data_IF_718193416425
#
_entry.id   IF_718193416425
#
_cell.length_a   1.000
_cell.length_b   1.000
_cell.length_c   1.000
_cell.angle_alpha   90.00
_cell.angle_beta   90.00
_cell.angle_gamma   90.00
#
_symmetry.space_group_name_H-M   'P 1'
#
loop_
_entity.id
_entity.type
_entity.pdbx_description
1 polymer ?
#
# COMPACT_ATOMS: atom_id res chain seq x y z
N UNK A 1 42.03 -12.67 7.79
CA UNK A 1 40.83 -13.11 8.85
C UNK A 1 40.50 -12.22 10.17
N UNK A 2 41.87 -11.65 10.36
CA UNK A 2 41.50 -11.11 11.99
C UNK A 2 40.79 -9.75 11.24
N UNK A 3 40.55 -8.80 10.36
CA UNK A 3 40.21 -7.87 9.76
C UNK A 3 38.56 -7.94 9.14
N UNK A 4 38.22 -9.10 9.15
CA UNK A 4 36.43 -9.97 9.00
C UNK A 4 36.23 -9.71 10.66
N UNK A 5 36.61 -10.22 11.57
CA UNK A 5 36.54 -10.25 12.86
C UNK A 5 36.22 -8.89 13.79
N UNK A 6 36.53 -7.88 12.96
CA UNK A 6 36.65 -6.23 13.60
C UNK A 6 35.32 -5.98 12.69
N UNK A 7 35.25 -6.31 11.64
CA UNK A 7 33.82 -5.68 11.19
C UNK A 7 32.24 -5.71 11.96
N UNK A 8 31.48 -4.40 11.92
CA UNK A 8 30.78 -4.33 12.63
C UNK A 8 29.73 -5.39 11.96
N UNK A 9 28.97 -6.07 12.76
CA UNK A 9 28.00 -7.03 12.34
C UNK A 9 26.48 -6.41 12.45
N UNK A 10 26.13 -5.60 13.18
CA UNK A 10 25.42 -4.99 13.92
C UNK A 10 25.19 -3.25 13.74
N UNK A 11 23.76 -2.61 13.14
CA UNK A 11 24.11 -1.25 12.48
C UNK A 11 24.26 -0.28 14.28
N UNK A 12 24.04 -0.78 15.72
CA UNK A 12 24.36 -0.15 16.70
C UNK A 12 25.74 -0.12 17.08
N UNK A 13 26.39 -1.55 16.53
CA UNK A 13 27.68 -1.05 16.68
C UNK A 13 28.63 -0.43 15.20
N UNK A 14 28.16 0.17 14.53
CA UNK A 14 28.33 0.95 13.06
C UNK A 14 29.02 2.54 13.60
N UNK A 15 30.12 2.98 13.15
CA UNK A 15 30.21 4.30 13.73
C UNK A 15 29.13 5.61 12.98
N UNK A 16 29.63 6.37 13.34
CA UNK A 16 28.17 7.73 12.76
C UNK A 16 28.54 7.76 11.26
N UNK A 17 29.75 7.64 11.00
CA UNK A 17 30.20 7.92 9.24
C UNK A 17 29.65 6.75 8.49
N UNK A 18 29.77 5.54 8.48
CA UNK A 18 28.85 4.46 8.35
C UNK A 18 27.40 4.28 7.93
N UNK A 19 27.31 4.96 9.15
CA UNK A 19 25.58 4.78 9.33
C UNK A 19 24.99 6.40 8.10
N UNK A 20 26.19 6.85 8.17
CA UNK A 20 25.88 8.15 7.13
C UNK A 20 25.52 8.05 6.07
N UNK A 21 26.95 7.14 5.32
CA UNK A 21 26.84 6.38 4.02
C UNK A 21 26.28 5.26 3.90
N UNK A 22 25.83 4.66 4.64
CA UNK A 22 24.04 3.54 4.51
C UNK A 22 22.66 4.46 4.69
N UNK A 23 22.54 5.51 5.25
CA UNK A 23 21.66 6.60 5.36
C UNK A 23 21.74 7.21 3.89
N UNK A 24 22.90 7.89 3.37
CA UNK A 24 23.07 8.13 1.98
C UNK A 24 22.17 7.51 0.69
N UNK A 25 22.40 5.84 0.80
CA UNK A 25 21.88 4.79 0.38
C UNK A 25 20.41 4.34 0.40
N UNK A 26 19.97 5.24 1.24
CA UNK A 26 18.19 4.91 1.77
C UNK A 26 18.23 3.67 2.76
N UNK A 27 19.27 3.08 2.88
CA UNK A 27 19.43 2.15 4.17
C UNK A 27 18.42 2.59 5.55
N UNK A 28 16.92 2.05 5.43
CA UNK A 28 15.85 2.21 6.60
C UNK A 28 16.77 1.92 7.89
N UNK A 29 17.14 0.68 8.33
CA UNK A 29 17.78 0.51 9.27
C UNK A 29 18.43 1.18 10.08
N UNK A 30 20.06 1.37 8.83
CA UNK A 30 20.57 2.88 9.27
C UNK A 30 20.04 3.98 9.64
N UNK A 31 19.02 4.58 8.52
CA UNK A 31 18.07 5.59 9.10
C UNK A 31 17.73 5.45 10.27
N UNK A 32 17.00 4.51 11.14
CA UNK A 32 16.57 4.30 12.24
C UNK A 32 17.62 4.18 13.43
N UNK A 33 18.67 3.50 13.50
CA UNK A 33 19.83 3.91 14.05
C UNK A 33 20.22 5.41 14.53
N UNK A 34 20.44 5.83 12.98
CA UNK A 34 20.97 7.43 13.48
C UNK A 34 19.96 8.19 13.88
N UNK A 35 18.47 8.19 13.89
CA UNK A 35 17.42 8.60 14.37
C UNK A 35 17.60 8.46 15.86
N UNK A 36 17.43 7.21 16.61
CA UNK A 36 17.79 6.72 17.73
C UNK A 36 19.01 7.24 18.88
N UNK A 37 20.40 7.15 18.40
CA UNK A 37 21.61 8.33 18.40
C UNK A 37 20.80 9.46 18.75
N UNK A 38 20.40 10.03 17.93
CA UNK A 38 19.58 11.73 17.97
C UNK A 38 19.06 11.54 19.46
N UNK A 39 18.09 10.85 19.22
CA UNK A 39 17.29 11.05 20.33
C UNK A 39 17.63 10.79 21.70
N UNK A 40 18.64 9.70 21.39
CA UNK A 40 19.37 9.34 23.20
C UNK A 40 20.00 10.64 23.14
N UNK A 41 20.51 11.48 22.38
CA UNK A 41 21.65 12.62 22.38
C UNK A 41 20.72 14.03 22.85
N UNK A 42 19.75 13.78 22.38
CA UNK A 42 18.60 15.45 22.54
C UNK A 42 18.21 15.04 23.85
N UNK A 43 17.46 13.76 24.14
CA UNK A 43 16.06 13.25 25.09
C UNK A 43 17.29 13.01 26.49
N UNK A 44 18.42 12.52 26.64
CA UNK A 44 19.62 12.44 27.40
C UNK A 44 18.90 10.98 27.87
N UNK A 45 18.27 9.93 27.23
CA UNK A 45 17.54 8.87 27.62
C UNK A 45 18.43 7.80 27.04
N UNK A 46 18.23 6.59 28.57
CA UNK A 46 18.65 5.05 27.92
C UNK A 46 18.16 4.44 26.31
N UNK A 47 18.45 3.41 25.93
CA UNK A 47 18.61 2.94 24.44
C UNK A 47 17.28 2.04 24.89
N UNK A 48 16.28 1.90 25.43
CA UNK A 48 15.49 0.97 25.98
C UNK A 48 14.14 2.13 25.50
N UNK A 49 14.61 3.21 26.22
CA UNK A 49 13.62 4.25 26.29
C UNK A 49 13.48 4.93 24.97
N UNK A 50 14.35 5.37 24.15
CA UNK A 50 14.73 5.87 22.84
C UNK A 50 14.50 4.80 21.78
N UNK A 51 13.76 3.85 22.33
CA UNK A 51 13.16 3.12 21.18
C UNK A 51 12.08 2.75 21.22
N UNK A 52 11.64 3.28 22.76
CA UNK A 52 10.07 3.54 22.75
C UNK A 52 9.44 4.76 21.79
N UNK A 53 10.52 6.03 22.19
CA UNK A 53 10.44 7.11 21.20
C UNK A 53 10.20 6.98 19.95
N UNK A 54 11.18 6.39 19.32
CA UNK A 54 11.55 5.83 17.91
C UNK A 54 9.98 5.12 17.71
N UNK A 55 9.68 4.10 18.28
CA UNK A 55 8.20 3.58 17.70
C UNK A 55 7.43 4.56 17.68
N UNK A 56 7.01 5.46 18.72
CA UNK A 56 6.12 6.34 18.66
C UNK A 56 5.96 7.59 17.65
N UNK A 57 7.32 8.07 16.86
CA UNK A 57 7.43 8.44 15.33
C UNK A 57 7.28 7.96 14.75
N UNK A 58 7.76 6.29 14.84
CA UNK A 58 7.18 5.53 13.24
C UNK A 58 5.69 5.15 13.27
N UNK A 59 5.15 5.15 13.86
CA UNK A 59 3.67 5.26 14.50
C UNK A 59 2.95 6.59 14.13
N UNK A 60 3.80 8.02 14.76
CA UNK A 60 2.86 8.87 13.89
C UNK A 60 3.25 9.03 11.97
N UNK A 61 4.22 8.82 11.84
CA UNK A 61 4.89 8.64 10.55
C UNK A 61 4.08 7.96 9.63
N UNK A 62 3.21 6.87 10.30
CA UNK A 62 2.21 5.71 8.87
C UNK A 62 0.96 6.64 9.34
N UNK A 63 0.70 7.05 10.42
CA UNK A 63 -0.50 8.08 10.23
C UNK A 63 -1.00 8.42 9.56
N UNK A 64 -2.04 8.40 9.18
CA UNK A 64 -2.82 9.14 7.36
C UNK A 64 -2.41 8.26 6.08
N UNK A 65 -1.36 7.48 5.78
CA UNK A 65 -1.34 6.41 4.84
C UNK A 65 -2.09 5.40 4.62
N UNK A 66 -2.68 5.26 5.60
CA UNK A 66 -4.25 4.43 4.99
C UNK A 66 -5.39 4.89 3.80
N UNK A 67 -5.73 6.69 4.27
CA UNK A 67 -6.16 7.45 3.69
C UNK A 67 -5.73 7.68 2.31
N UNK A 68 -4.40 7.75 2.10
CA UNK A 68 -3.65 8.34 0.67
C UNK A 68 -3.95 6.86 -0.03
N UNK A 69 -3.87 5.38 0.73
CA UNK A 69 -3.83 4.38 -0.27
C UNK A 69 -5.65 4.03 -0.65
N UNK A 70 -6.50 4.80 -0.01
CA UNK A 70 -7.71 4.39 -0.33
C UNK A 70 -7.95 4.30 -1.65
N UNK A 71 -8.02 5.39 -2.70
CA UNK A 71 -8.24 5.81 -4.06
C UNK A 71 -7.90 4.56 -4.71
N UNK A 72 -7.08 3.68 -4.32
CA UNK A 72 -5.90 2.91 -5.06
C UNK A 72 -6.59 1.65 -4.93
N UNK A 73 -6.84 1.37 -3.59
CA UNK A 73 -7.67 0.06 -3.19
C UNK A 73 -9.14 0.21 -3.91
N UNK A 74 -9.78 1.11 -3.66
CA UNK A 74 -11.34 1.71 -4.21
C UNK A 74 -11.34 1.20 -6.04
N UNK A 75 -10.05 2.11 -6.59
CA UNK A 75 -9.62 1.87 -8.13
C UNK A 75 -9.80 -0.23 -8.07
N UNK A 76 -8.97 -0.57 -7.64
CA UNK A 76 -8.50 -2.03 -7.64
C UNK A 76 -10.03 -2.54 -7.75
N UNK A 77 -11.04 -2.22 -6.29
CA UNK A 77 -12.54 -3.09 -5.89
C UNK A 77 -13.04 -2.69 -6.87
N UNK A 78 -13.66 -1.65 -7.42
CA UNK A 78 -13.99 -1.03 -8.84
C UNK A 78 -13.98 -1.46 -10.61
N UNK A 79 -13.11 -1.77 -10.42
CA UNK A 79 -12.74 -2.37 -11.40
C UNK A 79 -12.45 -4.13 -11.47
N UNK A 80 -11.96 -4.86 -10.41
CA UNK A 80 -12.86 -6.09 -10.24
C UNK A 80 -13.48 -6.70 -10.19
N UNK A 81 -15.00 -5.65 -9.78
CA UNK A 81 -16.14 -5.76 -9.48
C UNK A 81 -16.49 -5.08 -11.13
N UNK A 82 -16.64 -4.28 -11.73
CA UNK A 82 -16.82 -3.94 -12.93
C UNK A 82 -16.81 -4.84 -13.78
N UNK A 83 -15.30 -5.20 -13.78
CA UNK A 83 -15.37 -6.44 -14.74
C UNK A 83 -15.95 -7.97 -14.82
N UNK A 84 -16.10 -8.15 -13.18
CA UNK A 84 -17.19 -9.55 -12.98
C UNK A 84 -18.45 -8.71 -13.05
N UNK A 85 -19.40 -8.12 -13.10
CA UNK A 85 -19.95 -7.63 -12.80
C UNK A 85 -20.86 -7.55 -14.64
N UNK A 86 -19.82 -7.48 -15.11
CA UNK A 86 -19.85 -6.90 -16.85
C UNK A 86 -20.62 -8.17 -17.26
N UNK A 87 -20.15 -9.45 -16.85
CA UNK A 87 -20.42 -11.04 -17.29
C UNK A 87 -22.23 -11.50 -17.29
N UNK A 88 -22.49 -11.45 -15.78
CA UNK A 88 -23.24 -11.46 -15.74
C UNK A 88 -24.68 -10.47 -16.34
N UNK A 89 -23.94 -9.07 -16.44
CA UNK A 89 -25.16 -8.42 -17.45
C UNK A 89 -25.54 -8.47 -18.81
N UNK A 90 -24.97 -8.95 -19.34
CA UNK A 90 -24.50 -9.69 -20.93
C UNK A 90 -24.96 -11.10 -21.20
N UNK A 91 -24.78 -11.66 -19.91
CA UNK A 91 -25.52 -13.34 -20.16
C UNK A 91 -26.66 -13.90 -19.04
N UNK A 92 -26.89 -13.01 -18.43
CA UNK A 92 -28.06 -13.29 -17.54
C UNK A 92 -29.12 -12.34 -17.98
N UNK A 93 -30.30 -13.31 -18.02
CA UNK A 93 -31.78 -12.61 -19.00
C UNK A 93 -31.92 -11.85 -17.47
N UNK A 94 -32.17 -11.87 -16.46
CA UNK A 94 -32.90 -11.24 -15.58
C UNK A 94 -32.24 -9.89 -15.59
N UNK A 95 -31.12 -10.11 -15.11
CA UNK A 95 -30.16 -8.87 -15.32
C UNK A 95 -30.22 -8.40 -16.36
N UNK A 96 -30.24 -8.56 -17.53
CA UNK A 96 -30.05 -7.79 -18.58
C UNK A 96 -31.29 -6.94 -19.13
N UNK A 97 -32.93 -8.04 -18.99
CA UNK A 97 -33.77 -7.35 -18.58
C UNK A 97 -34.05 -6.24 -17.65
N UNK A 98 -33.38 -6.26 -16.54
CA UNK A 98 -33.46 -5.03 -15.17
C UNK A 98 -32.58 -4.10 -16.09
N UNK A 99 -31.70 -4.40 -16.34
CA UNK A 99 -30.50 -3.05 -17.02
C UNK A 99 -31.23 -2.42 -17.99
N UNK A 100 -32.20 -3.26 -18.77
CA UNK A 100 -32.76 -2.68 -19.93
C UNK A 100 -33.83 -1.61 -19.94
N UNK A 101 -34.60 -2.09 -18.95
CA UNK A 101 -35.74 -1.61 -17.96
C UNK A 101 -35.87 -0.09 -17.61
N UNK A 102 -34.57 -0.18 -16.90
CA UNK A 102 -33.64 1.05 -16.18
C UNK A 102 -33.29 1.96 -17.19
N UNK A 103 -32.54 1.58 -17.96
CA UNK A 103 -31.30 2.85 -18.44
C UNK A 103 -31.65 2.70 -20.33
N UNK A 104 -31.60 1.04 -20.97
CA UNK A 104 -31.33 0.99 -22.63
C UNK A 104 -32.94 1.37 -22.95
N UNK A 105 -33.84 1.07 -22.66
CA UNK A 105 -35.45 0.82 -23.19
C UNK A 105 -35.43 0.17 -24.47
N UNK A 106 -34.88 -0.61 -24.93
CA UNK A 106 -34.95 -1.07 -26.24
C UNK A 106 -35.63 -2.28 -26.10
N UNK A 107 -36.60 -2.88 -27.30
CA UNK A 107 -37.57 -3.56 -27.48
C UNK A 107 -37.05 -5.19 -27.14
N UNK A 108 -37.64 -5.58 -26.14
CA UNK A 108 -37.26 -7.25 -25.58
C UNK A 108 -37.73 -8.44 -26.90
N UNK A 109 -36.65 -8.81 -27.01
CA UNK A 109 -37.03 -9.88 -28.18
C UNK A 109 -37.94 -10.93 -27.88
N UNK A 110 -39.01 -11.72 -28.41
CA UNK A 110 -39.45 -12.52 -28.60
C UNK A 110 -38.76 -14.16 -27.17
N UNK A 111 -39.69 -14.62 -26.77
CA UNK A 111 -39.56 -15.64 -25.60
C UNK A 111 -38.52 -16.74 -26.30
N UNK A 112 -38.62 -16.70 -27.48
CA UNK A 112 -38.24 -17.69 -27.83
C UNK A 112 -36.72 -18.10 -28.40
N UNK A 113 -36.47 -16.89 -28.48
CA UNK A 113 -35.06 -16.23 -29.62
C UNK A 113 -34.38 -15.67 -27.83
N UNK A 114 -34.56 -16.42 -26.68
CA UNK A 114 -34.05 -15.84 -25.01
C UNK A 114 -33.86 -17.00 -24.60
N UNK A 115 -33.54 -18.35 -25.21
CA UNK A 115 -33.66 -19.10 -24.12
C UNK A 115 -32.14 -19.49 -23.80
N UNK A 116 -31.49 -19.32 -24.32
CA UNK A 116 -29.82 -19.69 -24.13
C UNK A 116 -29.10 -18.38 -23.57
N UNK A 117 -28.64 -18.67 -22.53
CA UNK A 117 -27.32 -17.28 -22.49
C UNK A 117 -26.83 -17.16 -23.34
N UNK A 118 -26.64 -17.53 -24.61
CA UNK A 118 -25.71 -17.12 -25.72
C UNK A 118 -26.76 -16.48 -26.90
N UNK A 119 -27.98 -16.44 -26.99
CA UNK A 119 -29.15 -15.78 -27.37
C UNK A 119 -30.00 -14.31 -26.71
N UNK A 120 -29.64 -14.76 -25.21
CA UNK A 120 -29.50 -13.54 -24.50
C UNK A 120 -28.43 -12.68 -25.11
N UNK A 121 -27.27 -13.13 -24.71
CA UNK A 121 -26.27 -12.32 -25.26
C UNK A 121 -26.10 -11.81 -26.51
N UNK A 122 -26.17 -12.76 -27.56
CA UNK A 122 -27.28 -11.81 -28.84
C UNK A 122 -27.66 -10.80 -28.92
N UNK A 123 -28.95 -11.03 -28.11
CA UNK A 123 -29.89 -9.52 -27.70
C UNK A 123 -28.85 -8.83 -27.03
N UNK A 124 -28.32 -8.58 -26.00
CA UNK A 124 -27.74 -7.63 -25.07
C UNK A 124 -26.49 -6.86 -25.99
N UNK A 125 -26.04 -7.60 -27.45
CA UNK A 125 -24.70 -7.02 -28.01
C UNK A 125 -25.57 -6.23 -29.24
N UNK A 126 -27.28 -6.43 -29.18
CA UNK A 126 -27.65 -5.37 -30.18
C UNK A 126 -27.15 -3.93 -29.57
N UNK A 127 -27.54 -3.55 -28.32
CA UNK A 127 -27.57 -2.61 -27.64
C UNK A 127 -26.28 -2.07 -26.83
N UNK A 128 -25.67 -3.19 -26.69
CA UNK A 128 -24.17 -3.43 -25.89
C UNK A 128 -23.18 -3.51 -27.10
N UNK A 129 -21.68 -2.71 -27.09
CA UNK A 129 -21.11 -3.29 -27.54
C UNK A 129 -21.15 -4.46 -28.23
N UNK A 130 -20.43 -5.31 -29.07
CA UNK A 130 -20.36 -7.25 -29.47
C UNK A 130 -19.39 -7.64 -28.23
N UNK A 131 -19.56 -8.86 -28.30
CA UNK A 131 -18.92 -10.20 -27.59
C UNK A 131 -17.14 -9.55 -27.30
N UNK A 132 -16.94 -9.12 -28.83
CA UNK A 132 -15.24 -8.83 -28.23
C UNK A 132 -15.28 -7.36 -27.69
N UNK A 133 -15.97 -6.49 -26.98
CA UNK A 133 -15.90 -5.56 -26.61
C UNK A 133 -16.86 -5.65 -24.99
N UNK A 134 -17.44 -7.03 -24.25
CA UNK A 134 -17.12 -7.37 -23.19
C UNK A 134 -16.37 -8.54 -22.28
N UNK A 135 -15.64 -8.61 -23.31
CA UNK A 135 -14.42 -9.54 -22.76
C UNK A 135 -12.87 -8.33 -23.08
N UNK A 136 -12.97 -7.65 -23.97
CA UNK A 136 -12.27 -6.63 -23.70
C UNK A 136 -12.14 -5.46 -22.72
N UNK A 137 -13.71 -4.98 -22.60
CA UNK A 137 -13.62 -4.65 -21.26
C UNK A 137 -13.35 -5.52 -20.00
N UNK A 138 -13.31 -6.72 -19.40
CA UNK A 138 -13.06 -7.35 -18.34
C UNK A 138 -11.49 -7.49 -18.66
N UNK A 139 -10.48 -7.72 -19.84
CA UNK A 139 -9.30 -7.42 -19.76
C UNK A 139 -9.04 -5.87 -19.22
N UNK A 140 -9.67 -5.14 -19.79
CA UNK A 140 -8.96 -3.21 -19.88
C UNK A 140 -9.13 -3.63 -17.68
N UNK A 141 -10.66 -3.76 -17.40
CA UNK A 141 -10.53 -3.87 -16.16
C UNK A 141 -9.46 -4.50 -15.07
N UNK A 142 -9.17 -5.42 -15.83
CA UNK A 142 -7.95 -6.17 -14.81
C UNK A 142 -6.55 -5.36 -15.24
N UNK A 143 -6.28 -5.17 -16.76
CA UNK A 143 -5.27 -4.37 -16.65
C UNK A 143 -4.89 -2.69 -15.86
N UNK A 144 -6.21 -1.92 -15.81
CA UNK A 144 -6.21 -1.30 -15.07
C UNK A 144 -6.12 -1.24 -13.13
N UNK A 145 -6.97 -2.41 -12.58
CA UNK A 145 -6.61 -3.15 -11.41
C UNK A 145 -4.60 -3.39 -11.15
N UNK A 146 -4.24 -3.86 -12.21
CA UNK A 146 -2.90 -4.18 -12.39
C UNK A 146 -2.02 -2.85 -12.46
N UNK A 147 -2.74 -2.18 -13.30
CA UNK A 147 -1.87 -0.71 -12.92
C UNK A 147 -1.88 0.10 -11.89
N UNK A 148 -2.73 0.08 -11.05
CA UNK A 148 -3.13 0.64 -9.68
C UNK A 148 -2.27 0.17 -8.69
N UNK A 149 -2.40 -1.86 -8.73
CA UNK A 149 -1.47 -2.14 -8.38
C UNK A 149 0.15 -1.92 -8.13
N UNK A 150 0.64 -2.04 -9.64
CA UNK A 150 1.84 -1.55 -9.79
C UNK A 150 2.01 -0.24 -9.51
N UNK A 151 1.40 1.02 -9.75
CA UNK A 151 1.21 1.96 -9.38
C UNK A 151 1.67 2.30 -7.41
N UNK A 152 0.73 1.02 -6.77
CA UNK A 152 0.91 0.64 -5.36
C UNK A 152 2.15 0.72 -4.95
N UNK A 153 3.17 -0.01 -6.01
CA UNK A 153 4.42 -0.44 -5.49
C UNK A 153 5.56 0.14 -6.28
N UNK A 154 5.19 1.26 -7.57
CA UNK A 154 6.08 1.90 -7.95
C UNK A 154 5.57 3.03 -7.70
N UNK A 155 5.44 4.41 -7.47
CA UNK A 155 4.77 5.61 -7.84
C UNK A 155 6.61 6.59 -8.02
N UNK A 156 6.16 7.24 -8.56
CA UNK A 156 6.63 8.59 -8.97
C UNK A 156 5.99 9.31 -7.75
N UNK A 157 4.81 9.43 -7.47
CA UNK A 157 4.40 10.04 -6.08
C UNK A 157 4.29 9.75 -4.46
N UNK A 158 5.59 8.82 -4.74
CA UNK A 158 6.33 8.58 -3.07
C UNK A 158 6.90 9.83 -3.21
N UNK A 159 7.88 10.52 -3.61
CA UNK A 159 8.48 11.88 -3.49
C UNK A 159 7.49 13.25 -2.42
N UNK A 160 6.80 13.09 -3.59
CA UNK A 160 5.16 13.79 -2.61
C UNK A 160 4.96 13.28 -1.50
N UNK A 161 4.78 11.92 -1.77
CA UNK A 161 4.71 11.75 -0.06
C UNK A 161 5.06 11.74 1.03
N UNK A 162 6.34 11.02 0.61
CA UNK A 162 7.25 11.10 1.34
C UNK A 162 8.05 12.43 1.96
N UNK A 163 8.12 13.76 1.41
CA UNK A 163 7.98 14.41 1.61
C UNK A 163 6.91 15.68 2.40
N UNK A 164 5.73 15.54 2.29
CA UNK A 164 4.81 15.96 2.91
C UNK A 164 5.02 14.90 4.19
N UNK A 165 5.31 13.67 4.57
CA UNK A 165 5.33 12.51 5.45
C UNK A 165 6.53 13.86 6.67
N UNK A 166 7.73 13.30 5.44
CA UNK A 166 8.66 14.07 6.17
C UNK A 166 8.51 15.62 7.41
N UNK A 167 7.91 16.76 6.21
CA UNK A 167 7.45 17.72 6.51
C UNK A 167 6.72 17.88 8.06
N UNK A 168 5.50 16.89 7.90
CA UNK A 168 4.84 17.15 9.12
C UNK A 168 5.41 16.21 9.78
N UNK A 169 6.13 15.05 9.66
CA UNK A 169 7.56 14.67 11.29
C UNK A 169 8.04 15.86 11.48
N UNK A 170 9.02 16.36 10.71
CA UNK A 170 9.74 17.65 11.87
C UNK A 170 9.14 18.45 12.02
N UNK A 171 7.17 18.82 11.91
CA UNK A 171 6.97 19.98 12.38
C UNK A 171 6.51 19.30 13.73
N UNK A 172 6.05 17.88 14.27
CA UNK A 172 5.72 17.15 15.03
C UNK A 172 7.15 17.06 16.02
N UNK A 173 8.01 16.85 15.90
CA UNK A 173 9.27 16.48 16.51
C UNK A 173 10.00 17.77 16.26
N UNK A 174 10.05 19.07 16.49
CA UNK A 174 11.03 20.28 16.57
C UNK A 174 12.16 20.16 16.56
N UNK A 175 12.30 19.24 18.08
CA UNK A 175 13.31 19.18 18.89
C UNK A 175 14.52 18.53 18.59
N UNK A 176 14.45 17.34 17.54
CA UNK A 176 15.38 16.87 17.00
C UNK A 176 16.09 17.50 15.05
N UNK A 177 17.09 17.14 14.78
CA UNK A 177 17.74 17.33 13.77
C UNK A 177 16.07 17.25 12.88
N UNK A 178 16.13 17.68 11.98
CA UNK A 178 14.92 18.10 10.44
C UNK A 178 15.58 17.34 9.84
N UNK A 179 16.87 17.07 9.25
CA UNK A 179 17.34 16.38 8.38
C UNK A 179 17.51 14.65 9.08
N UNK A 180 17.81 14.35 9.94
CA UNK A 180 17.22 13.17 10.33
C UNK A 180 16.08 12.77 10.46
N UNK A 181 15.32 13.14 11.17
CA UNK A 181 13.49 13.22 10.68
C UNK A 181 13.21 13.00 9.43
N UNK A 182 13.67 13.53 8.51
CA UNK A 182 13.32 14.06 7.02
C UNK A 182 13.85 12.31 6.24
N UNK A 183 15.20 12.44 6.35
CA UNK A 183 15.96 11.11 5.53
C UNK A 183 15.02 9.56 6.32
N UNK A 184 14.72 9.92 7.34
CA UNK A 184 14.18 8.81 8.37
C UNK A 184 12.98 8.50 7.85
N UNK A 185 11.36 9.52 7.72
CA UNK A 185 10.48 9.53 6.84
C UNK A 185 10.81 8.98 5.39
N UNK A 186 11.73 9.40 4.84
CA UNK A 186 11.61 9.00 3.29
C UNK A 186 12.29 7.97 3.28
N UNK A 187 13.06 7.17 4.32
CA UNK A 187 13.58 5.93 3.94
C UNK A 187 13.03 4.57 4.97
N UNK A 188 11.57 5.01 5.65
CA UNK A 188 10.82 4.11 5.91
C UNK A 188 9.70 3.27 4.59
N UNK A 189 9.90 2.30 4.22
CA UNK A 189 9.47 1.95 2.94
C UNK A 189 7.95 1.64 4.24
N UNK A 190 6.47 1.80 3.48
CA UNK A 190 5.34 1.28 3.84
C UNK A 190 4.94 0.24 3.63
N UNK A 191 5.60 -0.83 4.51
CA UNK A 191 5.48 -2.37 5.24
C UNK A 191 3.75 -2.47 5.27
N UNK A 192 2.91 -2.73 4.66
CA UNK A 192 1.81 -3.24 5.07
C UNK A 192 1.68 -4.29 5.88
N UNK A 193 2.85 -4.96 6.44
CA UNK A 193 2.69 -6.41 7.30
C UNK A 193 2.43 -5.33 9.13
N UNK A 194 3.34 -4.24 8.98
CA UNK A 194 3.43 -3.82 10.29
C UNK A 194 1.75 -2.98 10.79
N UNK A 195 1.03 -2.71 9.46
CA UNK A 195 -0.06 -2.84 10.41
C UNK A 195 -1.20 -4.24 10.70
N UNK A 196 -0.77 -5.65 10.59
CA UNK A 196 -1.17 -6.54 11.32
C UNK A 196 -0.55 -6.64 12.61
N UNK A 197 0.36 -6.35 12.54
CA UNK A 197 1.58 -5.97 13.99
C UNK A 197 1.06 -5.42 15.06
N UNK A 198 0.19 -4.38 14.91
CA UNK A 198 -0.10 -3.26 15.63
C UNK A 198 -2.21 -3.67 15.86
N UNK A 199 -2.32 -4.96 15.20
CA UNK A 199 -3.95 -5.35 15.46
C UNK A 199 -3.86 -5.76 17.39
N UNK A 200 -4.44 -5.28 18.19
CA UNK A 200 -4.66 -5.15 19.62
C UNK A 200 -5.18 -6.93 19.55
N UNK A 201 -5.76 -7.56 19.03
CA UNK A 201 -6.24 -9.22 18.87
C UNK A 201 -4.77 -10.00 18.36
N UNK A 202 -3.54 -9.52 18.03
CA UNK A 202 -2.62 -9.79 17.72
C UNK A 202 -1.46 -10.05 18.75
N UNK A 203 -1.33 -11.33 19.51
CA UNK A 203 -0.27 -11.18 20.85
C UNK A 203 0.66 -10.92 20.48
N UNK A 204 1.48 -9.51 21.97
CA UNK A 204 2.35 -9.15 21.32
C UNK A 204 4.03 -10.31 20.62
N UNK A 205 4.23 -9.13 19.56
CA UNK A 205 5.45 -9.84 18.80
C UNK A 205 6.99 -9.65 20.06
N UNK A 206 6.98 -11.03 20.57
CA UNK A 206 8.30 -11.38 21.52
C UNK A 206 9.55 -11.87 20.60
N UNK A 207 9.85 -11.10 20.25
CA UNK A 207 11.08 -11.36 19.61
C UNK A 207 11.77 -12.36 20.37
N UNK A 208 12.39 -13.41 19.54
CA UNK A 208 13.48 -14.45 20.06
C UNK A 208 14.42 -14.69 20.55
N UNK A 209 15.02 -13.27 21.09
CA UNK A 209 16.18 -13.13 22.05
C UNK A 209 15.17 -13.00 23.36
N UNK A 210 13.78 -13.02 23.54
CA UNK A 210 13.28 -12.24 25.03
C UNK A 210 13.20 -13.68 25.62
N UNK A 211 13.32 -14.48 25.71
CA UNK A 211 12.60 -15.86 25.73
C UNK A 211 13.95 -16.96 26.57
N UNK A 212 14.50 -15.92 27.30
CA UNK A 212 15.78 -16.93 28.08
C UNK A 212 15.50 -16.28 29.43
N UNK A 213 15.32 -17.48 30.31
CA UNK A 213 15.76 -17.59 31.34
C UNK A 213 16.27 -19.23 31.81
#
# INVERSE_FOLDING_TARGET
MEVAKAQPRAYYEMTNEQLLIFTSKGDSAACKERLLREIMAVDKVTWDDAHQRLFEIEESNSRGLGLFTMPYKTGIVVSVAAGLISVPMVFDLNTALWFNEQFVTTEVADAKDLETWLEVGSWTWGWNEPVLGTVSFVLLCLQFARNQMINLGAKPYTGALQQWRARRLCRAYPQYNASIISEFSMADDFKPEKLKENDPRMPPHIPPWSSGN
#
